data_IF_685728549777
#
_entry.id   IF_685728549777
#
_cell.length_a   1.000
_cell.length_b   1.000
_cell.length_c   1.000
_cell.angle_alpha   90.00
_cell.angle_beta   90.00
_cell.angle_gamma   90.00
#
_symmetry.space_group_name_H-M   'P 1'
#
loop_
_entity.id
_entity.type
_entity.pdbx_description
1 polymer ?
#
# COMPACT_ATOMS: atom_id res chain seq x y z
N UNK A 1 -0.65 3.43 6.68
CA UNK A 1 -1.50 3.03 4.93
C UNK A 1 -0.81 3.67 4.36
N UNK A 2 -0.36 3.03 2.84
CA UNK A 2 0.67 3.88 2.02
C UNK A 2 -0.47 4.00 0.78
N UNK A 3 -0.21 4.61 -0.49
CA UNK A 3 -0.99 4.49 -1.63
C UNK A 3 0.17 5.35 -2.47
N UNK A 4 -0.07 4.04 -3.48
CA UNK A 4 0.55 4.41 -4.59
C UNK A 4 0.05 5.94 -5.25
N UNK A 5 1.36 6.55 -6.13
CA UNK A 5 1.20 8.08 -6.63
C UNK A 5 0.07 8.30 -7.50
N UNK A 6 -0.59 7.47 -8.12
CA UNK A 6 -2.10 7.76 -8.82
C UNK A 6 -3.33 7.75 -8.12
N UNK A 7 -3.32 6.57 -6.41
CA UNK A 7 -4.63 6.47 -5.42
C UNK A 7 -4.12 8.15 -4.51
N UNK A 8 -2.44 8.24 -4.91
CA UNK A 8 -2.28 9.58 -3.54
C UNK A 8 -2.87 10.87 -4.92
N UNK A 9 -2.79 11.16 -6.17
CA UNK A 9 -3.34 12.32 -6.82
C UNK A 9 -4.62 12.91 -6.37
N UNK A 10 -5.58 12.20 -6.10
CA UNK A 10 -6.96 13.04 -5.86
C UNK A 10 -7.46 12.99 -4.58
N UNK A 11 -7.24 14.12 -4.15
CA UNK A 11 -7.42 14.50 -2.28
C UNK A 11 -8.16 13.75 -1.48
N UNK A 12 -9.76 13.43 -2.72
CA UNK A 12 -10.42 12.20 -2.17
C UNK A 12 -10.24 11.27 -1.62
N UNK A 13 -9.47 10.45 -2.49
CA UNK A 13 -9.22 9.24 -1.39
C UNK A 13 -8.62 9.05 0.04
N UNK A 14 -7.76 10.19 -0.07
CA UNK A 14 -7.19 10.07 1.46
C UNK A 14 -7.83 10.43 2.10
N UNK A 15 -8.90 11.14 1.71
CA UNK A 15 -9.71 12.02 2.92
C UNK A 15 -10.94 11.23 3.11
N UNK A 16 -11.21 10.17 2.05
CA UNK A 16 -12.06 8.86 2.73
C UNK A 16 -11.44 7.73 3.50
N UNK A 17 -10.56 7.37 2.80
CA UNK A 17 -9.85 6.07 3.85
C UNK A 17 -9.57 7.20 5.11
N UNK A 18 -9.48 8.34 5.18
CA UNK A 18 -9.12 8.60 6.93
C UNK A 18 -10.20 8.75 7.69
N UNK A 19 -11.37 8.89 6.93
CA UNK A 19 -12.54 9.24 7.73
C UNK A 19 -13.44 8.06 8.02
N UNK A 20 -13.21 6.95 7.22
CA UNK A 20 -14.46 5.56 7.19
C UNK A 20 -13.16 4.79 7.95
N UNK A 21 -11.86 4.98 8.10
CA UNK A 21 -11.03 3.68 8.52
C UNK A 21 -10.26 4.18 9.90
N UNK A 22 -9.82 5.48 10.07
CA UNK A 22 -9.09 6.42 11.21
C UNK A 22 -7.76 5.50 10.54
N UNK A 23 -7.43 5.46 9.77
CA UNK A 23 -6.11 4.88 9.42
C UNK A 23 -4.97 5.78 9.14
N UNK A 24 -3.74 6.24 10.07
CA UNK A 24 -2.82 6.80 9.73
C UNK A 24 -2.15 6.62 7.90
N UNK A 25 -1.82 7.60 7.14
CA UNK A 25 -1.66 7.33 5.76
C UNK A 25 0.34 7.44 6.48
N UNK A 26 0.93 6.81 5.95
CA UNK A 26 2.64 6.86 5.87
C UNK A 26 3.58 7.21 5.30
N UNK A 27 4.58 7.86 5.71
CA UNK A 27 5.08 8.63 4.75
C UNK A 27 6.02 8.15 3.99
N UNK A 28 6.45 6.63 4.27
CA UNK A 28 7.19 6.23 3.06
C UNK A 28 6.54 4.75 2.90
N UNK A 29 6.54 3.32 2.16
CA UNK A 29 5.97 2.35 1.65
C UNK A 29 6.86 1.22 3.08
N UNK A 30 8.39 1.56 3.48
CA UNK A 30 8.71 0.99 4.30
C UNK A 30 7.83 0.99 5.92
N UNK A 31 6.97 2.67 5.94
CA UNK A 31 6.35 2.56 7.33
C UNK A 31 4.76 1.56 7.03
N UNK A 32 4.26 1.07 6.35
CA UNK A 32 3.36 0.95 6.34
C UNK A 32 3.01 -0.68 6.61
N UNK A 33 1.54 -0.27 7.31
CA UNK A 33 1.24 -2.17 7.24
C UNK A 33 0.64 -2.11 6.19
N UNK A 34 -0.18 -1.49 5.47
CA UNK A 34 -0.85 -1.84 4.02
C UNK A 34 -0.54 -0.79 3.07
N UNK A 35 -0.51 -1.04 1.84
CA UNK A 35 -0.06 -0.82 0.92
C UNK A 35 -0.83 -0.79 -0.37
N UNK A 36 -1.81 0.03 -0.91
CA UNK A 36 -2.89 0.22 -2.04
C UNK A 36 -2.13 0.78 -3.43
N UNK A 37 -1.90 -0.13 -4.41
CA UNK A 37 -1.24 0.11 -5.64
C UNK A 37 -2.32 -0.41 -7.07
N UNK A 38 -2.55 0.71 -7.64
CA UNK A 38 -3.51 0.93 -8.48
C UNK A 38 -2.97 0.84 -9.55
N UNK A 39 -1.21 0.65 -9.71
CA UNK A 39 -0.97 0.43 -10.87
C UNK A 39 0.87 -0.41 -10.48
N UNK A 40 0.32 -1.53 -10.41
CA UNK A 40 1.52 -2.76 -10.25
C UNK A 40 2.53 -2.62 -10.94
N UNK A 41 2.57 -2.27 -12.14
CA UNK A 41 3.86 -2.07 -13.24
C UNK A 41 4.33 -1.34 -13.10
N UNK A 42 4.27 -0.45 -12.33
CA UNK A 42 5.12 0.69 -12.03
C UNK A 42 5.50 0.61 -10.73
N UNK A 43 5.25 -0.29 -9.67
CA UNK A 43 5.36 -0.72 -8.28
C UNK A 43 7.06 -0.56 -8.36
N UNK A 44 7.41 0.15 -7.07
CA UNK A 44 8.49 -0.39 -6.41
C UNK A 44 9.46 -1.63 -6.25
N UNK A 45 10.59 -1.96 -6.64
CA UNK A 45 11.08 -3.23 -5.45
C UNK A 45 10.60 -3.36 -4.29
N UNK A 46 9.86 -4.76 -4.08
CA UNK A 46 8.90 -5.25 -3.25
C UNK A 46 10.14 -5.13 -1.68
N UNK A 47 11.40 -5.09 -1.82
CA UNK A 47 12.18 -4.74 -0.28
C UNK A 47 12.39 -3.39 -0.15
N UNK A 48 11.58 -2.27 -0.53
CA UNK A 48 10.93 -1.06 -0.38
C UNK A 48 9.78 -0.64 0.39
N UNK A 49 9.38 -2.42 0.59
CA UNK A 49 7.84 -1.98 1.70
C UNK A 49 8.68 -2.67 3.35
N UNK A 50 7.71 -3.34 4.29
CA UNK A 50 8.52 -3.54 5.19
C UNK A 50 8.50 -4.72 5.21
N UNK A 51 9.31 -5.68 5.82
CA UNK A 51 9.60 -7.26 5.21
C UNK A 51 9.38 -7.90 6.76
N UNK A 52 8.86 -6.81 8.03
CA UNK A 52 8.92 -7.53 8.87
C UNK A 52 10.71 -7.58 9.75
N UNK A 53 10.58 -8.17 11.07
CA UNK A 53 11.68 -8.63 11.57
C UNK A 53 11.45 -10.01 12.02
N UNK A 54 12.88 -11.08 12.02
CA UNK A 54 12.70 -12.31 12.08
C UNK A 54 11.62 -12.47 13.84
N UNK A 55 11.89 -11.52 14.66
CA UNK A 55 10.72 -11.36 16.07
C UNK A 55 9.22 -11.40 15.80
N UNK A 56 9.18 -10.50 14.69
CA UNK A 56 7.83 -9.63 14.29
C UNK A 56 7.86 -9.74 12.60
N UNK A 57 7.43 -11.11 12.39
CA UNK A 57 7.16 -11.36 10.79
C UNK A 57 5.88 -10.91 10.13
N UNK A 58 4.82 -10.74 11.11
CA UNK A 58 3.29 -9.97 10.83
C UNK A 58 3.82 -8.81 11.05
N UNK A 59 4.82 -7.69 11.03
CA UNK A 59 4.71 -6.66 11.33
C UNK A 59 4.99 -6.18 9.47
N UNK A 60 5.17 -6.84 8.46
CA UNK A 60 5.17 -7.13 7.07
C UNK A 60 4.26 -5.86 6.67
N UNK A 61 4.66 -5.25 5.41
CA UNK A 61 3.58 -4.50 4.49
C UNK A 61 2.83 -5.80 3.84
N UNK A 62 1.36 -5.55 4.20
CA UNK A 62 0.70 -6.37 2.97
C UNK A 62 0.31 -5.74 2.01
N UNK A 63 0.92 -6.06 0.93
CA UNK A 63 0.32 -5.43 -0.50
C UNK A 63 -1.21 -5.79 -0.75
N UNK A 64 -1.58 -4.66 -1.18
CA UNK A 64 -3.07 -4.46 -2.13
C UNK A 64 -2.91 -4.17 -3.31
N UNK A 65 -2.82 -4.81 -4.61
CA UNK A 65 -2.51 -5.11 -5.69
C UNK A 65 -3.65 -4.96 -6.38
N UNK A 66 -3.75 -3.95 -7.25
CA UNK A 66 -5.16 -3.60 -8.77
C UNK A 66 -4.56 -4.46 -9.64
N UNK A 67 -5.43 -5.53 -9.96
CA UNK A 67 -4.97 -6.04 -11.42
C UNK A 67 -6.23 -6.02 -12.54
N UNK A 68 -5.88 -6.15 -13.67
CA UNK A 68 -6.87 -6.07 -14.91
C UNK A 68 -7.76 -7.32 -14.97
N UNK A 69 -7.54 -8.32 -14.23
CA UNK A 69 -7.81 -9.27 -14.48
C UNK A 69 -7.23 -10.49 -13.52
N UNK A 70 -7.49 -11.58 -12.52
CA UNK A 70 -7.56 -12.72 -11.96
C UNK A 70 -6.94 -13.64 -12.64
N UNK A 71 -7.41 -14.18 -13.45
CA UNK A 71 -6.88 -15.07 -14.11
C UNK A 71 -5.78 -15.01 -15.14
N UNK A 72 -5.46 -14.37 -16.45
CA UNK A 72 -4.82 -14.48 -17.27
C UNK A 72 -3.67 -13.76 -16.90
N UNK A 73 -2.50 -14.70 -16.11
CA UNK A 73 -1.54 -14.37 -15.92
C UNK A 73 -0.45 -14.46 -17.23
#
# INVERSE_FOLDING_TARGET
LWLDLVLQAPAEVRSWLGFHTGAPLANTPADAHFALIATPAEMMALDGFSQGTQDYPDRSTTLILQVSDLVSG
#
